data_IF_825177944424
#
_entry.id   IF_825177944424
#
_cell.length_a   1.000
_cell.length_b   1.000
_cell.length_c   1.000
_cell.angle_alpha   90.00
_cell.angle_beta   90.00
_cell.angle_gamma   90.00
#
_symmetry.space_group_name_H-M   'P 1'
#
loop_
_entity.id
_entity.type
_entity.pdbx_description
1 polymer ?
#
# COMPACT_ATOMS: atom_id res chain seq x y z
N UNK A 1 -34.63 35.04 15.88
CA UNK A 1 -34.35 34.39 14.22
C UNK A 1 -33.52 32.74 14.26
N UNK A 2 -32.64 32.79 15.05
CA UNK A 2 -31.91 31.39 15.40
C UNK A 2 -32.85 30.25 15.00
N UNK A 3 -34.10 30.33 16.29
CA UNK A 3 -34.81 28.85 15.97
C UNK A 3 -35.11 28.50 14.85
N UNK A 4 -35.33 29.53 13.64
CA UNK A 4 -36.03 29.05 12.19
C UNK A 4 -35.49 28.31 11.59
N UNK A 5 -33.97 28.73 11.58
CA UNK A 5 -32.50 28.63 10.56
C UNK A 5 -32.46 27.26 10.84
N UNK A 6 -32.25 26.82 12.15
CA UNK A 6 -31.85 25.68 13.07
C UNK A 6 -32.96 24.25 12.51
N UNK A 7 -34.39 25.11 12.58
CA UNK A 7 -35.20 23.87 12.08
C UNK A 7 -35.11 23.47 10.71
N UNK A 8 -34.85 24.57 10.30
CA UNK A 8 -34.46 24.07 9.02
C UNK A 8 -33.64 23.06 8.22
N UNK A 9 -32.44 23.90 8.78
CA UNK A 9 -31.76 22.38 8.79
C UNK A 9 -31.45 21.41 9.42
N UNK A 10 -32.21 21.20 10.68
CA UNK A 10 -32.85 19.92 11.06
C UNK A 10 -33.62 19.15 9.86
N UNK A 11 -34.68 19.85 9.68
CA UNK A 11 -35.59 19.27 8.36
C UNK A 11 -34.72 18.70 7.18
N UNK A 12 -33.75 19.95 6.72
CA UNK A 12 -32.96 18.84 5.49
C UNK A 12 -31.90 18.24 5.80
N UNK A 13 -31.59 17.67 6.70
CA UNK A 13 -30.66 16.58 7.15
C UNK A 13 -31.50 15.09 7.13
N UNK A 14 -32.59 14.96 8.30
CA UNK A 14 -33.84 14.13 8.44
C UNK A 14 -34.51 13.85 6.62
N UNK A 15 -34.81 14.99 5.37
CA UNK A 15 -35.24 14.74 4.70
C UNK A 15 -33.96 13.84 3.88
N UNK A 16 -32.54 13.82 4.23
CA UNK A 16 -31.07 13.15 3.61
C UNK A 16 -31.29 12.01 3.88
N UNK A 17 -31.37 11.47 5.65
CA UNK A 17 -31.37 10.82 5.54
C UNK A 17 -32.66 9.39 5.37
N UNK A 18 -33.74 10.50 5.54
CA UNK A 18 -34.97 9.37 4.54
C UNK A 18 -34.69 9.05 3.34
N UNK A 19 -33.79 10.13 2.40
CA UNK A 19 -33.76 9.53 0.98
C UNK A 19 -32.64 8.97 1.19
N UNK A 20 -31.60 8.53 1.71
CA UNK A 20 -30.64 7.45 1.84
C UNK A 20 -31.16 6.37 2.02
N UNK A 21 -32.47 6.12 3.32
CA UNK A 21 -32.40 5.12 3.73
C UNK A 21 -33.71 4.50 2.86
N UNK A 22 -34.50 4.92 1.99
CA UNK A 22 -35.50 4.13 0.97
C UNK A 22 -34.87 4.47 -0.27
N UNK A 23 -34.05 5.41 -0.77
CA UNK A 23 -33.23 5.05 -1.75
C UNK A 23 -32.52 4.34 -2.81
N UNK A 24 -32.81 4.41 -3.51
CA UNK A 24 -32.14 2.74 -4.46
C UNK A 24 -30.95 3.16 -4.45
N UNK A 25 -29.78 2.11 -5.69
CA UNK A 25 -28.24 2.31 -5.12
C UNK A 25 -27.91 3.60 -6.31
N UNK A 26 -28.85 3.98 -7.31
CA UNK A 26 -28.67 5.33 -8.26
C UNK A 26 -28.90 6.77 -7.03
N UNK A 27 -29.80 6.27 -6.42
CA UNK A 27 -30.02 7.29 -5.28
C UNK A 27 -29.12 7.79 -4.54
N UNK A 28 -28.61 6.51 -3.52
CA UNK A 28 -27.49 6.61 -2.43
C UNK A 28 -25.99 7.19 -3.41
N UNK A 29 -25.80 6.52 -4.43
CA UNK A 29 -24.73 7.04 -5.72
C UNK A 29 -24.73 8.95 -5.67
N UNK A 30 -26.04 8.85 -6.05
CA UNK A 30 -26.50 10.63 -6.30
C UNK A 30 -25.78 10.99 -4.72
N UNK A 31 -26.45 10.83 -3.44
CA UNK A 31 -25.98 11.81 -2.50
C UNK A 31 -24.75 11.73 -2.22
N UNK A 32 -23.75 10.14 -2.19
CA UNK A 32 -22.39 10.43 -2.24
C UNK A 32 -21.66 11.44 -3.17
N UNK A 33 -22.03 11.64 -4.22
CA UNK A 33 -21.30 12.34 -4.93
C UNK A 33 -21.43 13.91 -4.81
N UNK A 34 -23.04 14.52 -4.57
CA UNK A 34 -22.98 15.68 -4.01
C UNK A 34 -22.20 15.83 -2.06
N UNK A 35 -22.00 14.68 -1.63
CA UNK A 35 -21.46 15.15 -0.36
C UNK A 35 -20.31 15.43 -0.67
N UNK A 36 -19.32 14.35 -1.58
CA UNK A 36 -17.93 14.40 -1.29
C UNK A 36 -17.76 15.94 -2.12
N UNK A 37 -18.46 16.53 -3.13
CA UNK A 37 -18.35 17.49 -3.64
C UNK A 37 -18.66 18.59 -2.77
N UNK A 38 -19.46 19.10 -2.00
CA UNK A 38 -19.40 19.86 -1.13
C UNK A 38 -18.86 20.16 0.23
N UNK A 39 -18.30 18.73 0.40
CA UNK A 39 -17.61 18.65 2.12
C UNK A 39 -15.75 18.22 1.71
N UNK A 40 -15.83 18.57 0.92
CA UNK A 40 -13.94 18.33 0.73
C UNK A 40 -13.32 19.43 1.73
N UNK A 41 -12.49 19.21 2.30
CA UNK A 41 -11.30 19.92 3.46
C UNK A 41 -12.37 20.96 4.36
N UNK A 42 -13.65 20.58 4.43
CA UNK A 42 -14.22 20.68 5.91
C UNK A 42 -13.43 19.77 7.49
N UNK A 43 -13.55 20.96 8.35
CA UNK A 43 -13.41 20.68 9.42
C UNK A 43 -14.15 19.84 10.23
N UNK A 44 -14.16 19.25 11.46
CA UNK A 44 -14.94 18.07 12.16
C UNK A 44 -16.38 18.94 12.76
N UNK A 45 -16.00 20.34 13.39
CA UNK A 45 -16.96 21.36 13.75
C UNK A 45 -17.68 21.41 12.41
N UNK A 46 -17.32 22.05 11.17
CA UNK A 46 -17.86 22.48 9.94
C UNK A 46 -19.13 21.41 9.55
N UNK A 47 -18.47 20.36 9.29
CA UNK A 47 -19.41 18.76 9.28
C UNK A 47 -20.63 19.02 10.04
N UNK A 48 -20.43 18.95 11.74
CA UNK A 48 -21.66 19.13 12.55
C UNK A 48 -22.48 20.12 12.59
N UNK A 49 -22.01 21.01 12.27
CA UNK A 49 -23.11 22.59 11.66
C UNK A 49 -23.70 22.40 10.18
N UNK A 50 -23.09 21.83 9.39
CA UNK A 50 -23.59 21.46 8.09
C UNK A 50 -24.99 20.52 8.50
N UNK A 51 -24.60 19.32 9.06
CA UNK A 51 -25.48 18.19 9.56
C UNK A 51 -26.45 18.71 11.24
N UNK A 52 -26.28 20.01 11.11
CA UNK A 52 -27.33 20.27 12.32
C UNK A 52 -26.75 19.01 13.42
N UNK A 53 -25.90 19.01 14.05
CA UNK A 53 -25.45 18.35 14.89
C UNK A 53 -25.81 16.25 14.78
N UNK A 54 -25.85 16.07 13.61
CA UNK A 54 -26.37 15.06 13.15
C UNK A 54 -25.27 14.63 11.86
N UNK A 55 -24.39 14.45 12.12
CA UNK A 55 -23.08 14.24 11.24
C UNK A 55 -22.85 12.83 11.29
N UNK A 56 -23.15 12.13 12.76
CA UNK A 56 -22.28 10.56 12.85
C UNK A 56 -23.57 9.68 12.28
N UNK A 57 -24.64 10.59 12.56
CA UNK A 57 -26.09 9.35 11.73
C UNK A 57 -25.82 9.17 10.76
N UNK A 58 -25.03 10.07 9.50
CA UNK A 58 -25.14 9.66 8.08
C UNK A 58 -23.71 9.03 8.10
N UNK A 59 -22.62 8.68 9.37
CA UNK A 59 -21.76 8.25 8.72
C UNK A 59 -21.71 6.70 9.12
N UNK A 60 -22.45 6.73 10.55
CA UNK A 60 -22.82 5.40 10.56
C UNK A 60 -24.04 4.55 10.03
N UNK A 61 -24.98 5.31 8.66
CA UNK A 61 -25.15 4.91 7.48
C UNK A 61 -23.98 4.34 5.84
N UNK A 62 -23.37 5.49 6.30
CA UNK A 62 -22.64 4.88 5.02
C UNK A 62 -21.35 3.95 5.52
N UNK A 63 -20.97 3.54 6.88
CA UNK A 63 -20.08 2.21 6.83
C UNK A 63 -20.84 1.28 7.16
N UNK A 64 -22.41 1.10 7.62
CA UNK A 64 -23.11 0.27 7.32
C UNK A 64 -23.39 -0.18 6.41
N UNK A 65 -23.32 1.04 5.23
CA UNK A 65 -23.80 0.08 3.63
C UNK A 65 -22.45 0.35 3.22
N UNK A 66 -21.08 0.31 3.38
CA UNK A 66 -20.01 0.22 2.83
C UNK A 66 -19.46 -1.87 3.51
N UNK A 67 -20.27 -1.48 4.63
CA UNK A 67 -20.03 -3.36 5.35
C UNK A 67 -20.82 -4.55 4.35
N UNK A 68 -22.13 -3.82 4.05
CA UNK A 68 -23.13 -4.92 3.59
C UNK A 68 -23.02 -4.81 1.53
N UNK A 69 -22.05 -3.78 1.32
CA UNK A 69 -21.88 -3.90 -0.33
C UNK A 69 -20.30 -3.86 -0.61
N UNK A 70 -19.41 -3.40 -0.01
CA UNK A 70 -17.59 -3.66 -0.62
C UNK A 70 -17.38 -5.10 -1.43
N UNK A 71 -18.34 -5.83 -1.27
CA UNK A 71 -17.78 -7.58 -1.57
C UNK A 71 -18.15 -7.55 -3.26
N UNK A 72 -19.66 -6.82 -3.24
CA UNK A 72 -19.70 -6.29 -4.83
C UNK A 72 -19.57 -5.07 -5.28
N UNK A 73 -18.67 -4.26 -4.74
CA UNK A 73 -18.17 -3.15 -5.85
C UNK A 73 -18.96 -2.04 -5.69
N UNK A 74 -20.49 -2.32 -5.16
CA UNK A 74 -21.25 -1.33 -5.73
C UNK A 74 -20.82 0.68 -4.83
N UNK A 75 -20.50 1.29 -6.11
CA UNK A 75 -20.33 2.87 -5.54
C UNK A 75 -19.34 2.83 -4.89
N UNK A 76 -18.09 1.69 -4.31
CA UNK A 76 -17.20 1.71 -3.65
C UNK A 76 -16.28 2.64 -3.31
N UNK A 77 -15.77 2.96 -4.67
CA UNK A 77 -14.79 4.21 -4.36
C UNK A 77 -15.46 5.45 -3.78
N UNK A 78 -16.83 6.03 -4.45
CA UNK A 78 -17.50 7.18 -3.42
C UNK A 78 -17.89 7.10 -1.97
N UNK A 79 -18.01 5.56 -1.54
CA UNK A 79 -18.39 5.30 0.14
C UNK A 79 -16.68 5.58 0.44
N UNK A 80 -16.03 4.86 0.25
CA UNK A 80 -14.25 5.31 1.03
C UNK A 80 -14.36 6.54 0.62
N UNK A 81 -14.55 7.49 -0.36
CA UNK A 81 -14.14 8.71 -0.58
C UNK A 81 -14.82 9.68 0.23
N UNK A 82 -16.01 9.51 0.75
CA UNK A 82 -17.58 10.05 1.91
C UNK A 82 -16.68 9.45 3.03
N UNK A 83 -16.73 9.24 3.58
CA UNK A 83 -15.93 8.03 4.45
C UNK A 83 -14.51 8.50 5.34
N UNK A 84 -13.83 9.06 3.83
CA UNK A 84 -12.49 10.11 4.32
C UNK A 84 -12.75 11.08 4.56
N UNK A 85 -13.91 11.70 3.88
CA UNK A 85 -14.02 13.34 4.74
C UNK A 85 -14.17 13.31 6.02
N UNK A 86 -15.41 12.59 6.23
CA UNK A 86 -15.02 12.37 8.15
C UNK A 86 -13.76 11.83 8.69
N UNK A 87 -12.87 10.65 8.51
CA UNK A 87 -12.32 10.35 9.37
C UNK A 87 -10.85 11.01 9.23
N UNK A 88 -10.74 12.55 7.97
CA UNK A 88 -9.39 13.28 8.00
C UNK A 88 -9.81 14.83 8.40
N UNK A 89 -11.03 14.82 8.98
CA UNK A 89 -11.89 16.36 8.91
C UNK A 89 -10.19 16.45 10.42
N UNK A 90 -10.18 17.59 10.64
CA UNK A 90 -9.01 18.24 11.59
C UNK A 90 -10.36 18.35 12.56
N UNK A 91 -10.07 18.36 13.96
CA UNK A 91 -11.13 17.79 15.02
C UNK A 91 -12.29 17.21 14.46
N UNK A 92 -12.17 16.27 13.63
CA UNK A 92 -13.42 15.72 13.61
C UNK A 92 -13.02 13.81 14.86
N UNK A 93 -12.45 14.30 16.08
CA UNK A 93 -11.88 12.80 16.23
C UNK A 93 -13.02 12.04 16.53
N UNK A 94 -14.29 12.13 16.78
CA UNK A 94 -15.29 11.69 17.75
C UNK A 94 -15.46 10.35 15.82
N UNK A 95 -15.55 10.67 14.73
CA UNK A 95 -15.51 10.12 13.56
C UNK A 95 -14.90 9.05 13.14
N UNK A 96 -13.63 9.49 13.85
CA UNK A 96 -12.47 8.43 13.58
C UNK A 96 -12.71 7.50 14.26
N UNK A 97 -13.54 7.59 15.55
CA UNK A 97 -13.51 6.56 16.59
C UNK A 97 -15.15 5.86 16.41
N UNK A 98 -15.71 6.44 16.15
CA UNK A 98 -16.97 5.72 15.48
C UNK A 98 -16.50 4.51 14.60
N UNK A 99 -15.58 5.00 13.19
CA UNK A 99 -15.27 4.76 12.10
C UNK A 99 -14.19 3.41 12.45
N UNK A 100 -13.73 2.99 13.63
CA UNK A 100 -12.86 1.99 14.14
C UNK A 100 -13.46 1.45 14.97
N UNK A 101 -14.61 1.43 15.86
CA UNK A 101 -15.51 0.73 16.81
C UNK A 101 -16.46 0.04 15.75
N UNK A 102 -17.15 0.16 14.77
CA UNK A 102 -17.07 -0.78 13.49
C UNK A 102 -16.71 -1.59 12.54
N UNK A 103 -15.55 -2.03 13.19
CA UNK A 103 -14.77 -2.31 12.70
C UNK A 103 -14.16 -1.92 10.93
N UNK A 104 -14.02 -0.73 10.92
CA UNK A 104 -13.65 0.08 9.76
C UNK A 104 -12.43 -0.74 9.47
N UNK A 105 -11.50 -0.76 10.07
CA UNK A 105 -9.94 -0.84 9.44
C UNK A 105 -10.41 -2.49 8.91
N UNK A 106 -10.69 -3.39 9.59
CA UNK A 106 -10.80 -4.63 9.18
C UNK A 106 -11.59 -4.78 7.68
N UNK A 107 -12.57 -4.11 7.39
CA UNK A 107 -13.43 -3.88 6.33
C UNK A 107 -12.41 -3.33 4.93
N UNK A 108 -11.36 -2.26 5.44
CA UNK A 108 -10.73 -1.71 4.31
C UNK A 108 -9.45 -2.91 4.34
N UNK A 109 -8.98 -3.35 5.09
CA UNK A 109 -7.87 -4.55 4.74
C UNK A 109 -8.75 -5.43 3.62
N UNK A 110 -9.82 -6.13 3.90
CA UNK A 110 -10.49 -6.90 3.38
C UNK A 110 -10.62 -6.79 2.02
N UNK A 111 -10.77 -5.50 1.71
CA UNK A 111 -11.22 -4.32 0.18
C UNK A 111 -9.96 -4.85 -0.47
N UNK A 112 -8.59 -4.40 0.09
CA UNK A 112 -7.34 -4.86 -0.40
C UNK A 112 -7.23 -6.35 -1.21
N UNK A 113 -7.03 -7.26 -0.45
CA UNK A 113 -7.78 -8.67 -0.45
C UNK A 113 -8.45 -9.02 -1.81
N UNK A 114 -9.10 -8.35 -1.94
CA UNK A 114 -10.63 -8.51 -3.15
C UNK A 114 -10.19 -9.01 -4.07
N UNK A 115 -10.20 -9.89 -5.48
CA UNK A 115 -9.87 -10.06 -6.53
C UNK A 115 -10.57 -9.21 -7.58
N UNK A 116 -11.76 -9.04 -7.49
CA UNK A 116 -12.19 -8.12 -7.95
C UNK A 116 -12.63 -6.86 -7.97
N UNK A 117 -12.40 -6.51 -7.13
CA UNK A 117 -12.32 -4.70 -6.57
C UNK A 117 -11.11 -3.89 -7.78
N UNK A 118 -11.76 -3.23 -7.91
CA UNK A 118 -10.97 -1.77 -8.94
C UNK A 118 -9.57 -1.16 -8.30
N UNK A 119 -9.01 -0.92 -9.20
CA UNK A 119 -7.61 -0.76 -8.46
C UNK A 119 -7.59 0.79 -7.88
N UNK A 120 -8.78 1.29 -8.50
CA UNK A 120 -9.07 3.10 -7.62
C UNK A 120 -9.57 2.92 -6.13
N UNK A 121 -10.81 1.54 -5.68
CA UNK A 121 -11.34 0.97 -4.80
C UNK A 121 -10.13 0.71 -3.77
N UNK A 122 -9.10 -0.10 -4.50
CA UNK A 122 -8.08 -0.05 -3.37
C UNK A 122 -7.03 0.79 -2.75
N UNK A 123 -7.06 1.93 -3.78
CA UNK A 123 -6.60 2.99 -3.80
C UNK A 123 -7.00 3.95 -2.79
N UNK A 124 -8.36 4.29 -2.80
CA UNK A 124 -9.01 5.12 -2.00
C UNK A 124 -8.81 4.33 -0.33
N UNK A 125 -9.33 2.76 -0.05
CA UNK A 125 -9.15 1.54 0.96
C UNK A 125 -7.58 2.39 1.78
N UNK A 126 -6.24 2.15 0.97
CA UNK A 126 -5.40 2.32 1.32
C UNK A 126 -5.30 4.39 1.64
N UNK A 127 -5.78 5.27 1.07
CA UNK A 127 -6.10 6.41 1.31
C UNK A 127 -6.54 6.52 2.83
N UNK A 128 -7.84 6.11 2.76
CA UNK A 128 -8.79 5.46 4.10
C UNK A 128 -7.50 5.04 5.53
N UNK A 129 -6.85 4.12 4.83
CA UNK A 129 -6.06 3.30 6.22
C UNK A 129 -4.79 4.34 6.46
N UNK A 130 -4.50 5.14 5.15
CA UNK A 130 -3.43 6.61 5.73
C UNK A 130 -4.20 7.65 6.51
N UNK A 131 -5.06 7.90 6.43
CA UNK A 131 -5.63 8.95 7.23
C UNK A 131 -5.92 8.82 8.82
N UNK A 132 -5.65 6.80 8.78
CA UNK A 132 -6.30 6.47 9.90
C UNK A 132 -4.97 6.31 11.02
N UNK A 133 -3.53 5.96 10.10
CA UNK A 133 -2.28 5.82 10.58
C UNK A 133 -2.02 7.25 11.04
N UNK A 134 -2.28 8.48 10.47
CA UNK A 134 -1.34 9.25 10.59
C UNK A 134 -2.37 10.23 11.84
N UNK A 135 -3.56 9.47 12.25
CA UNK A 135 -4.29 10.41 13.29
C UNK A 135 -3.37 9.94 14.80
N UNK A 136 -2.52 9.30 14.88
CA UNK A 136 -1.26 8.69 15.71
C UNK A 136 -1.01 7.11 15.59
N UNK A 137 0.11 7.11 16.57
CA UNK A 137 0.99 5.81 16.82
C UNK A 137 -0.03 4.88 17.30
N UNK A 138 -1.08 4.98 18.39
CA UNK A 138 -2.28 3.74 18.42
C UNK A 138 -2.99 3.24 17.44
N UNK A 139 -3.23 4.57 16.38
CA UNK A 139 -4.09 3.80 15.10
C UNK A 139 -2.87 3.28 13.56
N UNK A 140 -1.68 3.75 14.41
CA UNK A 140 -1.11 2.57 13.32
C UNK A 140 -0.70 1.53 13.85
N UNK A 141 -0.45 0.88 15.27
CA UNK A 141 -0.43 -0.23 16.05
C UNK A 141 -1.82 -0.73 16.09
N UNK A 142 -2.85 -0.53 15.80
CA UNK A 142 -4.08 -1.12 15.01
C UNK A 142 -4.47 -1.55 13.96
N UNK A 143 -3.57 -0.69 12.70
CA UNK A 143 -3.43 -1.35 11.55
C UNK A 143 -2.86 -2.64 11.43
N UNK A 144 -1.50 -2.69 12.03
CA UNK A 144 -0.27 -3.74 11.83
C UNK A 144 -1.31 -4.84 13.45
N UNK A 145 -1.68 -4.68 13.92
CA UNK A 145 -2.30 -5.68 15.07
C UNK A 145 -3.12 -6.80 13.82
N UNK A 146 -3.77 -5.78 13.28
CA UNK A 146 -5.06 -6.75 12.36
C UNK A 146 -4.46 -6.89 10.89
N UNK A 147 -3.36 -7.37 10.78
CA UNK A 147 -2.63 -7.60 9.63
C UNK A 147 -2.78 -7.05 8.47
N UNK A 148 -2.50 -5.58 9.00
CA UNK A 148 -2.32 -4.42 7.84
C UNK A 148 -1.17 -4.77 6.89
N UNK A 149 0.19 -5.06 7.74
CA UNK A 149 1.07 -4.87 6.95
C UNK A 149 1.38 -6.22 5.76
N UNK A 150 0.82 -7.02 6.18
CA UNK A 150 0.73 -8.15 5.17
C UNK A 150 -0.28 -7.60 3.62
N UNK A 151 -1.63 -7.63 4.22
CA UNK A 151 -2.67 -7.16 3.38
C UNK A 151 -2.37 -5.70 2.19
N UNK A 152 -1.10 -5.03 3.08
CA UNK A 152 -0.79 -4.14 1.82
C UNK A 152 0.37 -4.59 1.14
N UNK A 153 1.30 -5.21 1.87
CA UNK A 153 2.52 -5.57 1.06
C UNK A 153 1.88 -6.71 0.10
N UNK A 154 0.97 -7.36 0.07
CA UNK A 154 0.38 -8.26 -0.94
C UNK A 154 -0.52 -7.27 -1.69
N UNK A 155 -1.29 -6.24 -1.42
CA UNK A 155 -1.55 -5.75 -2.52
C UNK A 155 -0.89 -4.38 -3.15
N UNK A 156 0.31 -4.24 -2.51
CA UNK A 156 2.00 -3.89 -3.59
C UNK A 156 2.23 -4.85 -4.11
N UNK A 157 2.65 -6.06 -3.90
CA UNK A 157 3.09 -7.25 -4.55
C UNK A 157 2.04 -7.48 -6.09
N UNK A 158 1.01 -7.61 -5.69
CA UNK A 158 -0.56 -7.83 -6.96
C UNK A 158 -0.73 -7.06 -7.96
N UNK A 159 -0.88 -5.59 -7.61
CA UNK A 159 -1.36 -4.51 -8.08
C UNK A 159 -0.87 -4.31 -9.13
N UNK A 160 -1.20 -3.90 -10.12
CA UNK A 160 -1.04 -3.49 -11.90
C UNK A 160 -0.90 -1.91 -11.89
N UNK A 161 -1.47 -0.96 -10.85
CA UNK A 161 -1.92 0.24 -11.35
C UNK A 161 -0.71 0.72 -10.12
N UNK A 162 0.45 1.87 -10.76
CA UNK A 162 0.87 2.80 -10.14
C UNK A 162 0.94 3.60 -9.19
N UNK A 163 0.00 4.13 -8.89
CA UNK A 163 -0.80 4.67 -8.03
C UNK A 163 -1.22 3.76 -7.05
N UNK A 164 -1.67 2.52 -6.98
CA UNK A 164 -2.40 2.12 -5.93
C UNK A 164 -0.74 1.69 -5.29
N UNK A 165 0.29 1.42 -6.06
CA UNK A 165 1.40 0.93 -5.81
C UNK A 165 2.22 1.29 -4.56
N UNK A 166 2.08 3.46 -5.57
CA UNK A 166 2.61 4.18 -4.51
C UNK A 166 2.22 4.18 -3.15
N UNK A 167 0.70 4.53 -3.52
CA UNK A 167 0.14 4.71 -1.94
C UNK A 167 0.50 3.65 -1.10
N UNK A 168 0.12 2.20 -1.67
CA UNK A 168 0.99 1.26 -0.71
C UNK A 168 2.14 1.45 -0.15
N UNK A 169 2.86 1.40 -0.96
CA UNK A 169 4.82 1.86 -0.33
C UNK A 169 4.64 2.45 0.53
N UNK A 170 3.48 4.04 0.54
CA UNK A 170 4.17 5.20 1.39
C UNK A 170 3.16 4.81 2.76
N UNK A 171 2.62 3.64 2.80
CA UNK A 171 1.50 3.62 3.68
C UNK A 171 2.36 2.60 4.91
N UNK A 172 3.16 1.27 3.94
CA UNK A 172 4.17 0.84 4.56
C UNK A 172 5.70 1.80 5.61
N UNK A 173 6.10 2.65 4.80
CA UNK A 173 6.89 3.51 5.26
C UNK A 173 5.99 4.13 6.79
N UNK A 174 4.98 4.53 6.33
CA UNK A 174 3.97 5.63 7.67
C UNK A 174 4.08 4.76 8.47
N UNK A 175 3.95 3.07 8.44
CA UNK A 175 3.66 2.07 9.56
C UNK A 175 5.02 1.62 10.11
N UNK A 176 6.05 1.99 9.85
CA UNK A 176 7.10 1.82 10.40
C UNK A 176 7.90 3.52 10.93
N UNK A 177 7.15 4.32 10.36
CA UNK A 177 7.92 5.79 10.78
C UNK A 177 7.08 6.07 12.60
N UNK A 178 7.96 5.92 13.11
CA UNK A 178 7.00 6.71 14.81
C UNK A 178 6.53 5.49 15.52
N UNK A 179 6.95 4.33 15.27
CA UNK A 179 5.89 2.80 15.60
C UNK A 179 7.39 2.35 15.54
N UNK A 180 8.10 1.52 16.64
CA UNK A 180 9.37 0.92 17.12
C UNK A 180 8.34 -0.28 17.00
N UNK A 181 7.29 -0.42 17.60
CA UNK A 181 6.88 -1.69 18.48
C UNK A 181 6.70 -3.05 16.21
N UNK A 182 6.23 -2.07 15.85
CA UNK A 182 5.85 -3.03 14.71
C UNK A 182 6.63 -2.66 13.34
N UNK A 183 8.01 -1.82 13.97
CA UNK A 183 9.07 -1.38 12.68
C UNK A 183 9.32 -2.72 12.34
N UNK A 184 10.19 -3.56 12.84
CA UNK A 184 10.45 -5.05 12.64
C UNK A 184 9.78 -5.93 11.83
N UNK A 185 8.50 -5.44 12.27
CA UNK A 185 7.70 -6.62 11.35
C UNK A 185 7.27 -5.93 10.08
N UNK A 186 7.55 -4.63 9.90
CA UNK A 186 7.43 -3.69 8.48
C UNK A 186 8.07 -4.26 7.40
N UNK A 187 9.34 -4.43 8.40
CA UNK A 187 10.63 -4.66 7.56
C UNK A 187 10.72 -6.07 7.11
N UNK A 188 10.27 -6.95 7.63
CA UNK A 188 9.95 -8.34 7.37
C UNK A 188 9.59 -8.37 5.94
N UNK A 189 8.10 -7.77 6.47
CA UNK A 189 7.12 -7.33 5.69
C UNK A 189 7.60 -6.85 3.93
N UNK A 190 8.37 -6.07 3.81
CA UNK A 190 9.06 -5.66 3.12
C UNK A 190 9.96 -6.47 2.26
N UNK A 191 10.83 -7.35 3.32
CA UNK A 191 11.71 -8.12 2.73
C UNK A 191 11.25 -9.28 2.06
N UNK A 192 9.73 -9.78 2.38
CA UNK A 192 8.85 -10.75 1.57
C UNK A 192 8.34 -10.48 -0.04
N UNK A 193 8.47 -9.40 -0.40
CA UNK A 193 8.26 -8.24 -1.41
C UNK A 193 9.14 -8.74 -2.20
N UNK A 194 10.87 -8.45 -2.19
CA UNK A 194 11.86 -8.89 -3.13
C UNK A 194 11.77 -10.25 -3.69
N UNK A 195 11.26 -11.20 -3.64
CA UNK A 195 11.07 -12.41 -4.46
C UNK A 195 9.79 -12.19 -5.21
N UNK A 196 8.94 -11.33 -5.11
CA UNK A 196 7.41 -11.28 -5.85
C UNK A 196 7.84 -10.83 -7.38
N UNK A 197 6.69 -11.37 -8.19
CA UNK A 197 6.85 -11.53 -9.76
C UNK A 197 7.04 -10.10 -10.20
N UNK A 198 6.68 -8.47 -9.60
CA UNK A 198 6.23 -7.91 -10.52
C UNK A 198 7.80 -7.28 -9.99
N UNK A 199 8.26 -6.55 -10.75
CA UNK A 199 9.49 -5.81 -10.65
C UNK A 199 9.55 -4.36 -10.11
N UNK A 200 8.06 -3.72 -10.57
CA UNK A 200 8.05 -2.41 -9.43
C UNK A 200 7.86 -2.51 -8.28
N UNK A 201 7.27 -3.90 -7.83
CA UNK A 201 6.94 -4.02 -6.12
C UNK A 201 8.13 -4.14 -5.61
N UNK A 202 9.16 -4.93 -6.40
CA UNK A 202 10.42 -5.57 -5.92
C UNK A 202 11.36 -4.05 -5.72
N UNK A 203 11.10 -3.28 -7.37
CA UNK A 203 12.07 -1.89 -6.90
C UNK A 203 11.85 -1.52 -5.53
N UNK A 204 10.52 -0.66 -4.97
CA UNK A 204 9.72 -0.38 -4.31
C UNK A 204 10.23 -0.47 -2.78
N UNK A 205 10.31 -1.93 -2.54
CA UNK A 205 10.32 -2.86 -1.47
C UNK A 205 11.83 -2.66 -0.86
N UNK A 206 12.91 -2.70 -2.15
CA UNK A 206 14.17 -2.66 -1.61
C UNK A 206 14.41 -0.42 -1.20
N UNK A 207 13.56 0.21 -2.16
CA UNK A 207 13.93 1.18 -1.66
C UNK A 207 13.35 1.44 -0.14
N UNK A 208 12.18 0.73 0.39
CA UNK A 208 11.47 1.07 1.38
C UNK A 208 12.54 0.57 2.43
N UNK A 209 13.28 -0.42 2.21
CA UNK A 209 14.08 -1.23 3.41
C UNK A 209 15.23 -0.30 3.29
N UNK A 210 15.68 0.31 2.49
CA UNK A 210 16.99 1.35 2.75
C UNK A 210 16.28 2.37 4.09
N UNK A 211 14.90 2.48 3.48
CA UNK A 211 14.44 4.00 4.29
C UNK A 211 14.75 3.16 6.08
N UNK A 212 14.32 2.60 6.13
CA UNK A 212 13.33 1.77 7.36
C UNK A 212 14.44 0.64 7.87
N UNK A 213 15.97 0.35 7.24
CA UNK A 213 17.17 -0.03 7.77
C UNK A 213 17.55 0.94 8.77
N UNK A 214 17.65 2.22 9.09
CA UNK A 214 18.44 2.65 9.81
C UNK A 214 17.40 3.07 11.25
N UNK A 215 16.02 2.66 11.21
CA UNK A 215 15.06 2.83 11.90
C UNK A 215 15.11 1.59 13.35
N UNK A 216 15.95 0.40 12.59
CA UNK A 216 16.03 -0.99 13.15
C UNK A 216 17.93 -1.09 13.33
N UNK A 217 18.14 -1.85 14.70
CA UNK A 217 19.51 -1.74 15.33
C UNK A 217 20.07 -2.91 14.26
N UNK A 218 19.43 -4.21 14.10
CA UNK A 218 19.86 -5.21 13.39
C UNK A 218 19.11 -5.28 12.22
N UNK A 219 20.00 -5.52 10.94
CA UNK A 219 19.61 -6.73 9.94
C UNK A 219 18.51 -8.01 10.09
N UNK A 220 17.88 -8.06 9.72
CA UNK A 220 17.66 -9.55 9.37
C UNK A 220 17.82 -10.44 8.77
N UNK A 221 18.42 -11.66 9.13
CA UNK A 221 19.22 -12.34 8.25
C UNK A 221 18.90 -12.99 6.75
N UNK A 222 17.00 -12.89 6.93
CA UNK A 222 16.03 -13.54 5.91
C UNK A 222 16.31 -12.61 4.57
N UNK A 223 16.95 -11.26 4.96
CA UNK A 223 17.14 -10.16 4.09
C UNK A 223 18.10 -10.87 2.85
N UNK A 224 19.17 -11.40 3.03
CA UNK A 224 20.39 -11.60 2.40
C UNK A 224 20.25 -12.77 0.92
N UNK A 225 19.66 -13.54 0.96
CA UNK A 225 19.03 -14.42 0.05
C UNK A 225 18.41 -13.60 -0.97
N UNK A 226 17.09 -13.16 -0.61
CA UNK A 226 16.57 -12.37 -1.66
C UNK A 226 16.96 -11.40 -2.64
N UNK A 227 17.92 -10.87 -1.59
CA UNK A 227 18.56 -9.55 -1.81
C UNK A 227 19.83 -10.02 -2.87
N UNK A 228 20.00 -11.15 -2.89
CA UNK A 228 21.58 -11.65 -3.51
C UNK A 228 20.70 -12.12 -5.02
N UNK A 229 20.15 -12.88 -5.02
CA UNK A 229 19.13 -13.21 -6.47
C UNK A 229 18.17 -11.86 -6.77
N UNK A 230 17.99 -10.72 -6.28
CA UNK A 230 17.59 -9.74 -7.14
C UNK A 230 18.79 -8.70 -7.88
N UNK A 231 20.30 -9.10 -7.69
CA UNK A 231 21.26 -8.50 -8.14
C UNK A 231 21.21 -9.42 -9.66
N UNK A 232 20.49 -10.41 -9.59
CA UNK A 232 20.63 -11.62 -11.09
C UNK A 232 19.19 -11.19 -12.17
N UNK A 233 18.53 -10.07 -11.29
CA UNK A 233 17.35 -9.89 -12.45
C UNK A 233 17.72 -8.87 -13.68
N UNK A 234 17.09 -8.81 -14.62
CA UNK A 234 17.15 -7.75 -16.17
C UNK A 234 16.79 -6.87 -15.73
N UNK A 235 16.09 -6.52 -14.73
CA UNK A 235 15.30 -5.22 -14.33
C UNK A 235 16.53 -3.90 -13.56
N UNK A 236 17.08 -3.32 -14.18
CA UNK A 236 17.95 -2.51 -14.02
C UNK A 236 17.12 -1.43 -13.02
N UNK A 237 16.66 -0.91 -12.85
CA UNK A 237 15.89 -0.77 -11.39
C UNK A 237 16.04 -1.28 -10.07
N UNK A 238 15.55 -2.40 -10.30
CA UNK A 238 15.69 -3.50 -9.38
C UNK A 238 17.39 -3.82 -9.23
N UNK A 239 18.00 -3.63 -10.11
CA UNK A 239 19.19 -4.35 -9.73
C UNK A 239 19.85 -3.47 -8.87
N UNK A 240 19.67 -1.83 -9.32
CA UNK A 240 20.19 -0.94 -8.67
C UNK A 240 19.74 -0.99 -7.42
N UNK A 241 18.64 -0.38 -7.05
CA UNK A 241 17.98 -0.66 -5.71
C UNK A 241 18.70 -1.77 -4.73
N UNK A 242 18.73 -2.89 -5.38
CA UNK A 242 19.36 -4.07 -4.78
C UNK A 242 20.61 -3.72 -4.27
N UNK A 243 21.43 -3.49 -5.10
CA UNK A 243 22.40 -2.92 -5.04
C UNK A 243 23.03 -1.94 -4.07
N UNK A 244 22.24 -0.84 -3.84
CA UNK A 244 22.07 0.58 -3.00
C UNK A 244 21.97 -0.11 -1.47
N UNK A 245 20.90 -1.38 -1.39
CA UNK A 245 20.43 -1.77 0.03
C UNK A 245 21.65 -2.87 0.32
N UNK A 246 22.49 -3.23 -0.30
CA UNK A 246 23.84 -4.26 -0.20
C UNK A 246 25.01 -3.71 0.36
N UNK A 247 24.97 -2.14 -0.09
CA UNK A 247 26.12 -1.18 -0.04
C UNK A 247 25.87 -0.98 1.53
N UNK A 248 24.32 -0.55 1.62
CA UNK A 248 23.96 -0.19 2.99
C UNK A 248 23.86 -0.95 4.46
N UNK A 249 23.76 -1.98 3.93
CA UNK A 249 23.80 -3.71 4.82
C UNK A 249 25.19 -4.15 4.99
N UNK A 250 26.06 -3.77 4.58
CA UNK A 250 27.38 -4.11 4.53
C UNK A 250 27.81 -4.02 6.28
N UNK A 251 27.58 -1.88 6.82
CA UNK A 251 27.72 -1.83 8.00
C UNK A 251 26.84 -2.42 8.93
N UNK A 252 26.26 -3.49 8.93
CA UNK A 252 25.13 -4.14 9.63
C UNK A 252 25.89 -5.63 10.05
N UNK A 253 25.30 -6.39 10.90
CA UNK A 253 25.46 -7.82 11.02
C UNK A 253 25.30 -8.86 10.28
N UNK A 254 24.91 -8.45 9.35
CA UNK A 254 24.65 -9.48 7.91
C UNK A 254 25.80 -9.51 6.69
N UNK A 255 26.88 -8.19 7.02
CA UNK A 255 28.19 -8.24 6.30
C UNK A 255 28.75 -9.45 5.64
N UNK A 256 29.19 -10.19 6.77
CA UNK A 256 29.88 -11.83 6.55
C UNK A 256 28.92 -12.60 5.22
N UNK A 257 27.66 -12.74 5.20
CA UNK A 257 26.84 -13.26 4.71
C UNK A 257 26.44 -12.05 3.43
N UNK A 258 26.66 -11.74 2.88
CA UNK A 258 26.56 -10.86 2.15
C UNK A 258 27.76 -11.12 0.83
N UNK A 259 28.67 -10.65 1.42
CA UNK A 259 30.09 -10.98 0.97
C UNK A 259 30.24 -12.18 1.15
N UNK A 260 30.37 -13.49 1.53
CA UNK A 260 30.09 -14.74 1.09
C UNK A 260 29.38 -14.73 -0.43
N UNK A 261 28.14 -14.25 -0.06
CA UNK A 261 27.00 -14.73 -0.96
C UNK A 261 27.60 -13.67 -2.81
N UNK A 262 28.23 -13.04 -2.06
CA UNK A 262 28.48 -12.39 -3.47
C UNK A 262 29.83 -12.54 -4.32
N UNK A 263 30.71 -12.96 -3.31
CA UNK A 263 31.67 -13.66 -3.82
C UNK A 263 31.68 -14.94 -4.37
N UNK A 264 30.55 -15.99 -4.19
CA UNK A 264 30.45 -17.14 -5.12
C UNK A 264 29.54 -16.07 -6.35
N UNK A 265 28.87 -15.53 -6.17
CA UNK A 265 28.24 -14.97 -7.52
C UNK A 265 29.46 -14.40 -9.00
N UNK A 266 31.05 -14.26 -8.15
CA UNK A 266 31.40 -13.75 -9.01
C UNK A 266 32.19 -15.18 -9.75
N UNK A 267 31.91 -15.78 -10.05
CA UNK A 267 32.37 -17.34 -9.86
C UNK A 267 30.76 -18.03 -10.93
N UNK A 268 30.48 -17.40 -12.24
CA UNK A 268 29.46 -17.95 -12.97
C UNK A 268 29.72 -19.81 -13.33
N UNK A 269 28.48 -20.37 -12.50
CA UNK A 269 28.49 -21.92 -12.32
C UNK A 269 28.39 -22.31 -13.95
N UNK A 270 28.59 -23.30 -14.52
CA UNK A 270 28.69 -23.85 -15.65
C UNK A 270 27.70 -24.26 -16.13
N UNK A 271 26.72 -24.96 -15.75
CA UNK A 271 25.68 -25.38 -15.49
C UNK A 271 24.19 -24.01 -15.90
N UNK A 272 24.81 -23.42 -15.26
CA UNK A 272 24.09 -21.80 -15.11
C UNK A 272 24.52 -21.11 -16.48
N UNK A 273 25.48 -21.17 -17.42
CA UNK A 273 25.33 -20.15 -18.16
C UNK A 273 25.10 -21.78 -19.57
N UNK A 274 24.77 -22.59 -19.23
CA UNK A 274 24.40 -24.05 -20.51
C UNK A 274 22.57 -23.79 -19.98
N UNK A 275 21.95 -23.45 -18.94
CA UNK A 275 20.79 -23.26 -18.88
C UNK A 275 20.11 -21.98 -19.44
N UNK A 276 21.45 -20.85 -19.23
CA UNK A 276 20.94 -19.61 -19.88
C UNK A 276 20.81 -19.35 -21.39
N UNK A 277 20.98 -20.48 -21.89
CA UNK A 277 21.09 -20.64 -23.43
C UNK A 277 20.15 -21.43 -23.88
N UNK A 278 19.30 -20.53 -24.19
CA UNK A 278 17.94 -20.93 -25.47
C UNK A 278 18.45 -22.09 -26.41
N UNK A 279 17.69 -23.17 -26.69
CA UNK A 279 18.20 -24.04 -27.33
C UNK A 279 17.72 -23.54 -29.00
N UNK A 280 18.98 -23.65 -29.37
CA UNK A 280 19.14 -23.12 -30.75
C UNK A 280 18.46 -23.26 -31.94
N UNK A 281 17.31 -24.03 -31.68
CA UNK A 281 16.21 -24.79 -32.78
C UNK A 281 14.78 -23.61 -32.96
N UNK A 282 14.59 -22.81 -32.31
CA UNK A 282 14.08 -21.43 -33.22
C UNK A 282 14.46 -20.09 -33.61
N UNK A 283 15.87 -19.93 -34.16
CA UNK A 283 16.73 -18.87 -34.91
C UNK A 283 15.91 -19.06 -36.03
N UNK A 284 15.23 -18.25 -36.84
CA UNK A 284 14.70 -17.71 -38.38
C UNK A 284 15.69 -17.07 -38.70
N UNK A 285 16.54 -17.25 -39.96
CA UNK A 285 17.66 -17.07 -40.31
C UNK A 285 17.55 -15.69 -40.87
N UNK A 286 16.87 -14.89 -40.18
CA UNK A 286 16.12 -13.44 -40.83
C UNK A 286 15.93 -12.67 -40.21
N UNK A 287 16.85 -12.46 -38.75
CA UNK A 287 17.00 -10.83 -38.31
C UNK A 287 18.45 -10.76 -37.96
N UNK A 288 18.73 -9.45 -38.61
CA UNK A 288 19.59 -8.24 -38.52
C UNK A 288 20.28 -8.45 -36.89
N UNK A 289 21.44 -8.05 -37.34
CA UNK A 289 22.71 -8.00 -36.10
C UNK A 289 22.48 -7.02 -34.62
N UNK A 290 21.03 -7.82 -33.75
CA UNK A 290 21.23 -7.35 -32.38
C UNK A 290 21.94 -8.32 -31.12
N UNK A 291 23.22 -7.48 -31.12
CA UNK A 291 23.61 -8.07 -29.72
C UNK A 291 22.86 -9.16 -28.44
N UNK A 292 22.77 -10.20 -28.68
CA UNK A 292 22.03 -10.92 -27.96
C UNK A 292 22.08 -10.32 -26.44
N UNK A 293 20.91 -10.07 -25.53
CA UNK A 293 20.85 -9.50 -24.44
C UNK A 293 21.59 -10.34 -23.40
N UNK A 294 22.78 -9.82 -22.34
CA UNK A 294 23.50 -10.16 -21.07
C UNK A 294 22.89 -11.62 -20.78
N UNK A 295 23.69 -12.83 -20.65
CA UNK A 295 22.62 -14.17 -20.01
C UNK A 295 22.59 -13.27 -18.21
N UNK A 296 21.80 -13.36 -16.95
CA UNK A 296 21.36 -13.30 -16.21
C UNK A 296 23.16 -13.42 -15.31
N UNK A 297 23.13 -14.42 -15.03
CA UNK A 297 24.31 -14.87 -14.34
C UNK A 297 25.75 -13.79 -14.62
N UNK A 298 25.73 -13.68 -15.60
CA UNK A 298 27.07 -12.36 -15.90
C UNK A 298 26.65 -10.67 -15.50
N UNK A 299 25.17 -10.32 -15.39
CA UNK A 299 24.48 -9.37 -15.28
C UNK A 299 25.20 -9.50 -13.15
N UNK A 300 24.65 -10.69 -13.05
CA UNK A 300 25.10 -11.16 -11.35
C UNK A 300 26.20 -11.04 -11.22
N UNK A 301 27.19 -11.67 -11.88
CA UNK A 301 28.77 -11.41 -11.54
C UNK A 301 29.42 -9.82 -11.28
N UNK A 302 28.57 -8.90 -12.33
CA UNK A 302 29.01 -7.35 -12.53
C UNK A 302 28.15 -7.23 -11.46
N UNK A 303 27.06 -7.05 -10.98
CA UNK A 303 26.74 -6.50 -9.39
C UNK A 303 27.17 -6.68 -8.46
N UNK A 304 28.21 -8.14 -8.54
CA UNK A 304 28.81 -8.77 -7.05
C UNK A 304 29.93 -8.10 -7.36
N UNK A 305 30.39 -7.90 -8.42
CA UNK A 305 31.60 -7.06 -8.42
C UNK A 305 31.61 -5.19 -8.03
N UNK A 306 30.70 -4.97 -8.24
CA UNK A 306 30.30 -3.30 -7.42
C UNK A 306 29.99 -3.27 -6.70
N UNK A 307 29.66 -4.04 -5.71
CA UNK A 307 29.13 -3.85 -4.42
C UNK A 307 30.36 -4.68 -3.37
N UNK A 308 31.54 -5.31 -3.88
CA UNK A 308 32.78 -5.24 -3.19
C UNK A 308 33.85 -4.55 -3.38
N UNK A 309 33.79 -3.87 -4.23
CA UNK A 309 34.78 -2.53 -4.97
C UNK A 309 34.47 -1.46 -4.16
#
# INVERSE_FOLDING_TARGET
>A
MGSAKQQTAVSKVMNLLHEWDRGSKAVRHKILLNFIEQNKNKTGPELDSEFAEAASLFLTRLTAWLRLTYMIGTSLTQQLQAITIFVSSSSGHKFLSEFIEVGGVLTLLEILGLKQSKEIDKTQAILLLQCVADAGRKYKELICESYGIRAVAECLAKSKSDQTQDTAKNLLLSLAEGNPRFCQQVYKGLIALLPCSSPKAQQMAAQCLLKVQPMIENAHPSIVEPLLSSTRTLHLEVQYEAIQLILLLMNYSVRDKLLEGLIRSLKPNKEDILSGKQPEILKDANKSSTLAPPLPIYVQQAAAAKCIL
#
